data_IF_836576931327
#
_entry.id   IF_836576931327
#
_cell.length_a   1.000
_cell.length_b   1.000
_cell.length_c   1.000
_cell.angle_alpha   90.00
_cell.angle_beta   90.00
_cell.angle_gamma   90.00
#
_symmetry.space_group_name_H-M   'P 1'
#
loop_
_entity.id
_entity.type
_entity.pdbx_description
1 polymer ?
#
# COMPACT_ATOMS: atom_id res chain seq x y z
N UNK A 1 17.15 -4.75 -6.47
CA UNK A 1 15.78 -4.28 -5.47
C UNK A 1 14.56 -3.63 -6.35
N UNK A 2 13.79 -3.79 -6.25
CA UNK A 2 12.53 -3.23 -7.00
C UNK A 2 12.23 -2.30 -5.85
N UNK A 3 12.09 -0.90 -5.80
CA UNK A 3 12.15 -0.15 -4.41
C UNK A 3 9.90 -0.17 -4.88
N UNK A 4 9.48 -0.21 -3.93
CA UNK A 4 8.44 -0.20 -3.49
C UNK A 4 7.39 0.56 -4.74
N UNK A 5 6.47 -0.10 -5.70
CA UNK A 5 5.90 0.86 -6.72
C UNK A 5 4.93 1.28 -6.41
N UNK A 6 4.78 2.50 -6.32
CA UNK A 6 3.90 3.09 -5.27
C UNK A 6 3.22 4.21 -6.29
N UNK A 7 3.42 3.85 -7.87
CA UNK A 7 2.98 4.12 -8.82
C UNK A 7 3.34 3.39 -10.16
N UNK A 8 1.97 3.35 -11.06
CA UNK A 8 2.13 2.19 -12.04
C UNK A 8 3.16 3.14 -12.84
N UNK A 9 3.74 2.47 -13.79
CA UNK A 9 4.43 3.36 -14.67
C UNK A 9 3.76 4.35 -16.35
N UNK A 10 3.04 3.37 -16.59
CA UNK A 10 1.93 4.11 -17.78
C UNK A 10 2.10 5.87 -16.95
N UNK A 11 0.96 5.49 -15.45
CA UNK A 11 1.10 6.54 -14.96
C UNK A 11 1.82 7.85 -14.63
N UNK A 12 2.85 7.66 -14.14
CA UNK A 12 4.26 7.96 -13.62
C UNK A 12 4.57 8.88 -14.93
N UNK A 13 4.72 7.82 -16.20
CA UNK A 13 5.51 8.41 -17.25
C UNK A 13 4.27 9.71 -17.59
N UNK A 14 3.15 9.76 -17.56
CA UNK A 14 2.03 10.71 -18.12
C UNK A 14 2.37 12.05 -17.36
N UNK A 15 3.14 12.14 -16.40
CA UNK A 15 3.23 13.45 -15.08
C UNK A 15 4.24 14.79 -16.54
N UNK A 16 3.06 15.91 -16.70
CA UNK A 16 3.17 17.14 -16.89
C UNK A 16 4.54 17.01 -16.98
N UNK A 17 5.37 17.72 -17.97
CA UNK A 17 6.57 18.78 -17.76
C UNK A 17 5.98 20.08 -17.03
N UNK A 18 7.31 20.93 -16.14
CA UNK A 18 7.89 20.66 -15.97
C UNK A 18 8.63 19.37 -15.02
N UNK A 19 7.68 18.48 -14.41
CA UNK A 19 7.81 17.91 -13.48
C UNK A 19 8.43 16.37 -13.50
N UNK A 20 9.29 16.14 -12.51
CA UNK A 20 10.30 14.55 -12.52
C UNK A 20 9.60 13.76 -11.48
N UNK A 21 9.79 12.70 -11.77
CA UNK A 21 9.51 11.79 -11.01
C UNK A 21 10.86 11.01 -10.79
N UNK A 22 11.27 11.19 -9.11
CA UNK A 22 12.48 10.51 -8.37
C UNK A 22 11.70 9.74 -7.28
N UNK A 23 12.32 7.96 -7.51
CA UNK A 23 12.02 7.27 -6.97
C UNK A 23 13.09 7.14 -5.53
N UNK A 24 12.44 7.37 -4.43
CA UNK A 24 13.21 7.00 -3.59
C UNK A 24 13.22 5.75 -2.52
N UNK A 25 14.36 5.11 -1.90
CA UNK A 25 14.67 3.88 -1.77
C UNK A 25 13.71 3.16 -0.63
N UNK A 26 13.66 3.83 0.37
CA UNK A 26 12.29 3.63 1.28
C UNK A 26 11.69 5.08 2.00
N UNK A 27 11.00 5.29 2.11
CA UNK A 27 10.12 6.63 2.74
C UNK A 27 10.70 6.61 4.42
N UNK A 28 11.20 5.31 4.65
CA UNK A 28 11.68 5.33 6.58
C UNK A 28 13.44 6.43 6.45
N UNK A 29 13.94 6.22 4.81
CA UNK A 29 15.15 6.91 4.72
C UNK A 29 15.01 8.51 4.60
N UNK A 30 13.85 9.16 4.23
CA UNK A 30 13.79 10.19 4.11
C UNK A 30 13.86 11.35 5.31
N UNK A 31 15.19 11.91 5.31
CA UNK A 31 15.69 12.96 6.02
C UNK A 31 14.23 14.32 6.36
N UNK A 32 14.25 15.12 6.94
CA UNK A 32 13.21 16.42 6.84
C UNK A 32 13.71 16.81 5.58
N UNK A 33 15.32 17.38 5.40
CA UNK A 33 15.66 18.15 4.54
C UNK A 33 15.41 17.49 2.96
N UNK A 34 15.49 16.38 2.75
CA UNK A 34 15.12 15.83 1.55
C UNK A 34 13.57 15.47 1.63
N UNK A 35 12.92 15.53 2.17
CA UNK A 35 11.50 16.12 1.94
C UNK A 35 10.88 17.48 1.76
N UNK A 36 12.02 18.53 2.00
CA UNK A 36 11.45 19.81 1.85
C UNK A 36 12.68 20.27 0.10
N UNK A 37 12.95 18.95 -0.64
CA UNK A 37 13.43 19.43 -1.56
C UNK A 37 12.48 18.63 -2.56
N UNK A 38 11.22 17.87 -2.37
CA UNK A 38 10.58 17.52 -3.72
C UNK A 38 9.10 18.40 -2.97
N UNK A 39 8.26 18.64 -4.64
CA UNK A 39 7.01 19.50 -4.14
C UNK A 39 5.93 18.46 -4.04
N UNK A 40 6.15 17.44 -4.68
CA UNK A 40 5.26 16.55 -3.94
C UNK A 40 6.30 14.91 -3.75
N UNK A 41 5.03 14.41 -2.67
CA UNK A 41 5.71 12.86 -2.21
C UNK A 41 4.44 11.66 -2.52
N UNK A 42 4.46 10.72 -2.84
CA UNK A 42 3.54 9.70 -3.00
C UNK A 42 4.14 8.48 -2.50
N UNK A 43 3.32 8.58 -1.40
CA UNK A 43 4.05 7.50 -0.37
C UNK A 43 2.89 6.12 0.11
N UNK A 44 2.85 4.70 0.22
CA UNK A 44 2.28 3.84 0.94
C UNK A 44 1.61 4.45 2.51
N UNK A 45 0.42 4.32 2.63
CA UNK A 45 -0.18 4.79 4.36
C UNK A 45 0.50 4.64 5.34
N UNK A 46 0.94 3.27 5.25
CA UNK A 46 1.65 2.48 6.38
C UNK A 46 2.58 3.48 6.99
N UNK A 47 3.21 4.68 6.21
CA UNK A 47 4.41 5.22 6.93
C UNK A 47 4.15 6.74 6.72
N UNK A 48 3.44 7.03 7.04
CA UNK A 48 1.73 8.16 7.47
C UNK A 48 2.15 8.28 8.82
N UNK A 49 3.06 9.26 9.42
CA UNK A 49 2.74 9.70 10.70
C UNK A 49 1.63 10.88 10.79
N UNK A 50 0.64 10.38 11.97
CA UNK A 50 -0.05 10.91 11.35
C UNK A 50 -0.14 12.46 13.07
N UNK A 51 1.02 12.72 13.39
CA UNK A 51 1.31 13.59 14.46
C UNK A 51 1.81 14.77 13.35
N UNK A 52 2.70 14.07 12.59
CA UNK A 52 3.45 15.24 11.55
C UNK A 52 2.50 16.04 10.55
N UNK A 53 1.21 16.48 10.86
CA UNK A 53 0.23 17.10 10.09
C UNK A 53 1.10 18.53 10.12
N UNK A 54 1.69 19.00 10.67
CA UNK A 54 2.48 20.41 10.15
C UNK A 54 3.84 20.43 9.23
N UNK A 55 4.07 18.88 8.68
CA UNK A 55 5.12 18.92 7.99
C UNK A 55 4.29 18.75 6.80
N UNK A 56 3.03 19.04 6.80
CA UNK A 56 1.90 18.69 5.24
C UNK A 56 1.04 20.45 5.01
N UNK A 57 1.40 20.52 3.70
CA UNK A 57 0.34 21.67 3.25
C UNK A 57 -0.99 20.93 3.06
N UNK A 58 -2.17 21.85 3.15
CA UNK A 58 -3.26 21.35 2.61
C UNK A 58 -3.24 21.16 1.22
N UNK A 59 -4.33 19.91 0.85
CA UNK A 59 -4.39 19.31 -0.56
C UNK A 59 -5.53 20.43 -0.91
N UNK A 60 -5.49 21.32 -1.57
CA UNK A 60 -6.51 22.84 -2.11
C UNK A 60 -6.99 22.04 -3.35
N UNK A 61 -7.78 20.85 -3.16
CA UNK A 61 -8.51 20.15 -5.02
C UNK A 61 -9.69 19.64 -4.72
N UNK A 62 -10.72 20.83 -4.39
CA UNK A 62 -12.03 20.24 -4.10
C UNK A 62 -12.41 19.66 -5.21
N UNK A 63 -12.39 19.57 -6.83
CA UNK A 63 -13.03 18.96 -7.48
C UNK A 63 -12.31 17.82 -7.48
N UNK A 64 -10.88 17.47 -7.21
CA UNK A 64 -10.65 15.85 -6.83
C UNK A 64 -11.31 14.98 -5.49
N UNK A 65 -11.17 15.42 -4.39
CA UNK A 65 -12.12 15.89 -3.16
C UNK A 65 -13.50 14.75 -3.43
N UNK A 66 -14.34 15.77 -4.28
CA UNK A 66 -15.35 15.38 -4.60
C UNK A 66 -15.50 13.97 -5.22
N UNK A 67 -15.06 13.30 -5.84
CA UNK A 67 -14.61 12.40 -6.99
C UNK A 67 -14.37 11.09 -5.96
N UNK A 68 -13.83 10.97 -4.93
CA UNK A 68 -13.91 9.85 -4.32
C UNK A 68 -14.43 9.12 -3.74
N UNK A 69 -14.49 7.78 -3.42
CA UNK A 69 -15.24 7.29 -3.01
C UNK A 69 -15.70 7.00 -1.72
N UNK A 70 -16.52 6.70 -1.15
CA UNK A 70 -17.02 6.12 0.54
C UNK A 70 -15.87 5.49 0.96
N UNK A 71 -14.87 4.64 0.41
CA UNK A 71 -13.65 3.97 1.52
C UNK A 71 -12.74 5.07 1.28
N UNK A 72 -12.14 5.90 0.50
CA UNK A 72 -11.39 6.89 0.31
C UNK A 72 -11.80 7.79 1.54
N UNK A 73 -12.89 8.67 1.36
CA UNK A 73 -13.40 9.44 1.98
C UNK A 73 -13.59 8.77 3.52
N UNK A 74 -14.03 7.65 4.32
CA UNK A 74 -13.29 7.12 5.18
C UNK A 74 -11.74 6.94 6.07
N UNK A 75 -11.21 6.70 4.48
CA UNK A 75 -9.80 6.86 5.36
C UNK A 75 -9.69 8.23 5.71
N UNK A 76 -10.14 9.33 5.01
CA UNK A 76 -9.79 10.72 5.16
C UNK A 76 -10.11 10.72 6.67
N UNK A 77 -11.86 10.73 6.50
CA UNK A 77 -12.02 10.66 8.16
C UNK A 77 -11.12 10.52 9.22
N UNK A 78 -10.55 8.83 9.68
CA UNK A 78 -9.65 8.71 10.09
C UNK A 78 -8.27 9.27 10.29
N UNK A 79 -7.53 10.54 9.73
CA UNK A 79 -6.59 10.63 9.66
C UNK A 79 -6.78 11.85 10.54
N UNK A 80 -7.54 12.51 11.05
CA UNK A 80 -7.85 13.77 12.13
C UNK A 80 -7.45 15.06 11.26
N UNK A 81 -6.56 15.40 11.74
CA UNK A 81 -5.57 16.76 11.23
C UNK A 81 -5.04 16.62 10.00
N UNK A 82 -4.81 15.01 9.56
CA UNK A 82 -3.89 14.66 7.84
C UNK A 82 -5.23 15.21 6.87
N UNK A 83 -6.58 14.98 7.58
CA UNK A 83 -7.36 14.54 6.70
C UNK A 83 -7.70 15.33 5.25
N UNK A 84 -7.37 16.76 5.42
CA UNK A 84 -6.81 17.92 4.20
C UNK A 84 -5.76 17.47 3.90
N UNK A 85 -4.90 17.32 4.33
CA UNK A 85 -3.57 17.26 3.42
C UNK A 85 -2.96 16.08 2.75
N UNK A 86 -4.11 15.38 2.62
CA UNK A 86 -3.58 13.75 2.19
C UNK A 86 -4.49 13.74 1.12
N UNK A 87 -4.35 13.39 -0.14
CA UNK A 87 -4.82 12.72 -0.99
C UNK A 87 -4.80 11.40 -1.67
N UNK A 88 -5.91 10.23 -1.43
CA UNK A 88 -5.66 9.12 -1.81
C UNK A 88 -5.75 9.26 -3.59
N UNK A 89 -4.67 8.24 -3.95
CA UNK A 89 -4.37 8.33 -5.38
C UNK A 89 -5.14 6.95 -6.25
N UNK A 90 -4.59 5.53 -5.40
CA UNK A 90 -5.16 4.47 -5.69
C UNK A 90 -5.21 3.62 -4.40
N UNK A 91 -5.78 2.79 -4.92
CA UNK A 91 -5.68 1.73 -3.25
C UNK A 91 -5.85 0.05 -3.76
N UNK A 92 -5.50 -0.75 -3.16
CA UNK A 92 -5.03 -2.09 -3.09
C UNK A 92 -5.15 -2.95 -1.93
N UNK A 93 -5.45 -3.71 -1.98
CA UNK A 93 -6.03 -4.79 -1.00
C UNK A 93 -4.86 -5.34 -0.55
N UNK A 94 -4.68 -5.82 0.40
CA UNK A 94 -3.42 -6.77 1.37
C UNK A 94 -3.98 -8.06 0.78
N UNK A 95 -3.10 -9.19 0.48
CA UNK A 95 -3.97 -10.74 0.17
C UNK A 95 -2.81 -11.59 0.56
N UNK A 96 -2.61 -12.81 1.46
CA UNK A 96 -1.57 -13.64 1.10
C UNK A 96 -1.77 -14.23 -0.07
N UNK A 97 0.37 -13.88 -0.06
CA UNK A 97 0.30 -14.85 -1.26
C UNK A 97 1.30 -16.46 -0.75
N UNK A 98 1.37 -17.64 -1.58
CA UNK A 98 2.01 -18.72 -1.03
C UNK A 98 2.32 -19.55 -2.60
N UNK A 99 2.85 -20.58 -2.29
CA UNK A 99 2.96 -21.64 -3.20
C UNK A 99 1.46 -22.17 -2.98
N UNK A 100 0.98 -23.02 -4.40
CA UNK A 100 -0.03 -23.69 -4.51
C UNK A 100 -0.21 -24.62 -3.56
N UNK A 101 -0.97 -24.46 -2.62
CA UNK A 101 -2.37 -25.31 -1.38
C UNK A 101 -3.30 -24.86 -1.47
N UNK A 102 -4.33 -25.78 -1.65
CA UNK A 102 -5.53 -25.76 -1.88
C UNK A 102 -6.06 -25.75 -0.81
N UNK A 103 -5.23 -26.37 0.58
CA UNK A 103 -6.27 -25.89 1.67
C UNK A 103 -5.67 -24.57 2.56
N UNK A 104 -4.51 -24.41 2.44
CA UNK A 104 -4.22 -22.67 2.37
C UNK A 104 -4.84 -21.88 1.89
N UNK A 105 -5.41 -22.09 0.22
CA UNK A 105 -6.21 -21.39 -0.11
C UNK A 105 -7.86 -21.02 1.02
N UNK A 106 -8.27 -22.18 1.81
CA UNK A 106 -9.62 -22.03 2.03
C UNK A 106 -9.71 -21.60 3.35
N UNK A 107 -9.06 -21.29 4.10
CA UNK A 107 -8.26 -20.62 5.47
C UNK A 107 -8.79 -19.19 5.93
N UNK A 108 -9.03 -18.58 4.46
CA UNK A 108 -9.19 -17.10 4.98
C UNK A 108 -7.68 -16.75 5.59
N UNK A 109 -7.90 -15.56 6.45
CA UNK A 109 -6.86 -14.74 7.67
C UNK A 109 -6.98 -15.68 8.46
N UNK A 110 -7.29 -16.25 9.06
CA UNK A 110 -7.22 -17.64 10.22
C UNK A 110 -5.52 -17.79 9.90
N UNK A 111 -4.92 -18.30 8.71
CA UNK A 111 -3.70 -19.17 8.12
C UNK A 111 -3.17 -18.49 8.86
N UNK A 112 -2.87 -16.95 9.36
CA UNK A 112 -1.51 -16.56 9.83
C UNK A 112 -2.17 -16.74 11.58
N UNK A 113 -2.23 -17.59 11.65
CA UNK A 113 -2.40 -18.11 13.36
C UNK A 113 -2.31 -19.63 13.43
N UNK A 114 -2.27 -19.78 12.37
CA UNK A 114 -1.75 -21.39 12.22
C UNK A 114 -0.47 -22.24 12.66
N UNK A 115 -0.39 -22.84 13.63
CA UNK A 115 0.97 -23.12 14.31
C UNK A 115 1.96 -23.69 12.93
N UNK A 116 1.40 -24.40 12.66
CA UNK A 116 1.84 -24.86 11.23
C UNK A 116 3.11 -24.08 10.57
N UNK A 117 2.58 -22.94 10.45
CA UNK A 117 2.98 -21.57 10.07
C UNK A 117 4.42 -20.74 11.33
N UNK A 118 4.50 -21.22 11.99
CA UNK A 118 5.51 -20.62 13.09
C UNK A 118 6.85 -20.70 12.47
N UNK A 119 7.58 -19.41 12.62
CA UNK A 119 8.34 -18.86 11.83
C UNK A 119 8.85 -18.98 10.42
N UNK A 120 7.30 -18.56 10.05
CA UNK A 120 7.06 -19.09 8.04
C UNK A 120 6.49 -18.08 7.53
N UNK A 121 6.42 -17.03 8.20
CA UNK A 121 5.44 -15.73 7.67
C UNK A 121 5.83 -14.67 7.68
N UNK A 122 5.78 -13.89 6.37
CA UNK A 122 6.50 -12.95 6.03
C UNK A 122 4.81 -11.86 6.25
N UNK A 123 5.10 -10.93 7.27
CA UNK A 123 4.59 -9.65 7.64
C UNK A 123 5.20 -8.44 6.97
N UNK A 124 4.11 -7.30 6.79
CA UNK A 124 4.48 -6.06 6.79
C UNK A 124 5.02 -4.90 7.51
N UNK A 125 6.37 -4.64 6.50
CA UNK A 125 7.02 -3.63 7.42
C UNK A 125 6.47 -2.62 8.64
N UNK A 126 5.66 -2.64 8.18
CA UNK A 126 4.44 -0.98 9.11
C UNK A 126 3.79 -1.51 10.02
N UNK A 127 4.13 -1.44 11.34
CA UNK A 127 3.65 -1.78 12.57
C UNK A 127 2.18 -1.56 12.53
N UNK A 128 1.17 -0.35 11.91
CA UNK A 128 0.19 -0.09 11.77
C UNK A 128 -0.74 -0.48 10.98
N UNK A 129 -0.13 -1.98 9.54
CA UNK A 129 -0.39 -2.61 9.01
C UNK A 129 -0.91 -3.95 9.66
N UNK A 130 0.29 -4.29 10.60
CA UNK A 130 0.55 -5.08 11.40
C UNK A 130 -1.24 -5.20 12.29
N UNK A 131 -0.84 -4.00 13.24
CA UNK A 131 -1.90 -3.91 14.09
C UNK A 131 -3.33 -3.82 13.37
N UNK A 132 -3.53 -3.46 12.29
CA UNK A 132 -5.21 -3.74 11.25
C UNK A 132 -5.40 -4.98 10.73
N UNK A 133 -4.16 -5.93 10.45
CA UNK A 133 -4.14 -7.50 10.82
C UNK A 133 -4.77 -7.88 11.94
N UNK A 134 -4.29 -7.91 12.47
CA UNK A 134 -4.31 -8.07 14.09
C UNK A 134 -6.21 -7.97 14.24
N UNK A 135 -6.24 -6.57 14.76
CA UNK A 135 -7.69 -6.07 14.42
C UNK A 135 -8.60 -6.68 13.34
N UNK A 136 -8.34 -7.00 12.47
CA UNK A 136 -9.41 -8.04 11.39
C UNK A 136 -9.58 -9.51 11.86
N UNK A 137 -8.63 -9.89 12.56
CA UNK A 137 -8.44 -11.14 13.24
C UNK A 137 -9.10 -11.52 14.90
N UNK A 138 -9.36 -10.28 14.90
CA UNK A 138 -10.46 -10.64 16.45
C UNK A 138 -9.75 -9.77 17.48
N UNK A 139 -8.46 -8.60 17.17
CA UNK A 139 -7.69 -8.02 18.46
C UNK A 139 -6.99 -8.51 19.50
N UNK A 140 -7.02 -8.12 20.45
CA UNK A 140 -6.37 -8.81 21.94
C UNK A 140 -5.43 -9.25 21.86
N UNK A 141 -4.87 -10.60 21.99
CA UNK A 141 -3.53 -11.43 21.86
C UNK A 141 -3.20 -11.46 20.69
N UNK A 142 -3.89 -11.60 19.78
CA UNK A 142 -3.39 -12.19 18.03
C UNK A 142 -2.31 -11.21 17.70
N UNK A 143 -1.69 -9.95 18.24
CA UNK A 143 -0.29 -9.56 18.13
C UNK A 143 0.71 -10.52 18.29
N UNK A 144 0.62 -11.10 19.89
CA UNK A 144 1.90 -11.60 20.14
C UNK A 144 1.43 -13.31 19.76
N UNK A 145 0.64 -13.81 18.60
CA UNK A 145 0.46 -14.82 18.14
C UNK A 145 1.27 -14.75 16.59
N UNK A 146 0.66 -13.53 15.76
CA UNK A 146 1.26 -12.90 14.85
C UNK A 146 2.61 -12.93 15.09
N UNK A 147 3.61 -12.35 16.10
CA UNK A 147 4.57 -12.21 16.39
C UNK A 147 5.59 -13.72 16.52
N UNK A 148 4.64 -14.70 16.86
CA UNK A 148 5.15 -16.29 17.15
C UNK A 148 5.09 -17.23 15.40
N UNK A 149 4.18 -16.16 14.37
CA UNK A 149 4.14 -16.61 13.04
C UNK A 149 5.57 -16.16 12.46
N UNK A 150 5.51 -14.78 12.79
CA UNK A 150 6.33 -14.14 11.59
C UNK A 150 8.01 -14.64 11.82
N UNK A 151 8.36 -14.58 10.58
CA UNK A 151 9.78 -14.76 10.17
C UNK A 151 10.22 -13.69 10.14
N UNK A 152 9.92 -12.54 10.03
CA UNK A 152 9.99 -11.12 9.95
C UNK A 152 9.06 -10.37 9.26
N UNK A 153 9.21 -9.09 9.73
CA UNK A 153 8.39 -7.62 9.59
C UNK A 153 8.68 -6.75 8.45
N UNK A 154 9.96 -7.46 7.86
CA UNK A 154 10.52 -7.01 6.56
C UNK A 154 9.88 -7.17 5.42
N UNK A 155 9.34 -6.94 4.53
CA UNK A 155 8.19 -7.40 3.09
C UNK A 155 9.30 -6.80 2.51
N UNK A 156 10.01 -6.28 2.41
CA UNK A 156 11.05 -5.73 1.31
C UNK A 156 11.77 -7.05 0.58
N UNK A 157 11.79 -7.91 1.04
CA UNK A 157 12.36 -9.41 0.48
C UNK A 157 11.64 -10.55 0.45
N UNK A 158 10.25 -10.31 0.96
CA UNK A 158 9.22 -11.35 0.85
C UNK A 158 9.19 -12.33 -0.32
N UNK A 159 9.36 -11.56 -1.25
CA UNK A 159 9.29 -12.46 -2.52
C UNK A 159 10.80 -13.81 -2.92
N UNK A 160 11.68 -13.41 -2.27
CA UNK A 160 12.81 -13.93 -2.31
C UNK A 160 12.39 -15.45 -1.52
N UNK A 161 11.80 -14.81 -0.23
CA UNK A 161 11.74 -15.73 1.04
C UNK A 161 11.28 -16.99 0.86
N UNK A 162 9.79 -16.23 0.06
CA UNK A 162 9.12 -16.91 -0.26
C UNK A 162 9.28 -18.20 -1.26
N UNK A 163 10.33 -17.58 -2.23
CA UNK A 163 10.85 -18.58 -3.59
C UNK A 163 11.45 -19.53 -3.11
N UNK A 164 12.73 -18.86 -2.08
CA UNK A 164 13.73 -19.77 -1.65
C UNK A 164 13.01 -20.86 -0.46
N UNK A 165 12.05 -20.38 0.05
CA UNK A 165 11.35 -21.88 0.58
C UNK A 165 11.51 -21.24 2.47
N UNK A 166 12.17 -20.01 2.57
CA UNK A 166 12.21 -19.85 3.81
C UNK A 166 11.18 -19.58 4.66
N UNK A 167 9.84 -18.28 3.66
CA UNK A 167 8.76 -18.34 3.88
C UNK A 167 7.85 -19.35 3.10
N UNK A 168 6.66 -19.97 3.96
CA UNK A 168 5.98 -20.48 3.02
C UNK A 168 4.58 -19.53 2.68
N UNK A 169 4.03 -18.56 3.53
CA UNK A 169 3.33 -17.21 3.37
C UNK A 169 4.11 -16.01 3.48
N UNK A 170 3.19 -15.48 2.83
CA UNK A 170 3.76 -13.43 2.66
C UNK A 170 2.41 -12.82 2.72
N UNK A 171 2.46 -11.98 3.58
CA UNK A 171 1.24 -10.98 3.66
C UNK A 171 1.88 -9.47 2.65
N UNK A 172 1.44 -9.43 1.56
CA UNK A 172 1.60 -8.26 0.64
C UNK A 172 0.25 -7.45 0.03
N UNK A 173 0.50 -6.15 -0.43
CA UNK A 173 -0.64 -5.61 -1.21
C UNK A 173 -0.61 -6.13 -2.86
N UNK A 174 -1.75 -6.92 -3.48
CA UNK A 174 -2.03 -7.53 -4.38
C UNK A 174 -0.98 -6.49 -5.28
N UNK A 175 -1.01 -5.51 -5.62
CA UNK A 175 -0.04 -4.50 -6.71
C UNK A 175 1.26 -5.23 -6.79
N UNK A 176 1.85 -5.92 -5.76
CA UNK A 176 3.44 -6.06 -5.72
C UNK A 176 2.98 -7.37 -6.23
N UNK A 177 2.04 -8.14 -5.79
CA UNK A 177 2.06 -9.48 -6.94
C UNK A 177 1.62 -10.02 -7.90
N UNK A 178 0.98 -9.26 -8.64
CA UNK A 178 0.41 -8.92 -9.73
C UNK A 178 1.65 -9.44 -10.94
N UNK A 179 3.02 -8.96 -10.70
CA UNK A 179 3.79 -9.38 -11.53
C UNK A 179 4.31 -10.68 -11.63
N UNK A 180 4.55 -11.37 -10.33
CA UNK A 180 5.23 -12.70 -10.00
C UNK A 180 3.69 -13.75 -10.01
N UNK A 181 2.85 -13.59 -9.82
CA UNK A 181 1.49 -14.37 -10.30
C UNK A 181 0.89 -14.98 -11.66
N UNK A 182 1.90 -13.70 -12.71
CA UNK A 182 1.92 -13.81 -14.27
C UNK A 182 3.10 -14.65 -14.44
N UNK A 183 4.09 -14.37 -13.72
CA UNK A 183 5.51 -15.26 -13.92
C UNK A 183 5.45 -16.73 -13.67
N UNK A 184 4.73 -17.15 -12.30
CA UNK A 184 5.23 -18.15 -11.38
C UNK A 184 3.54 -18.71 -11.40
N UNK A 185 3.24 -20.06 -12.50
CA UNK A 185 2.30 -20.78 -11.60
C UNK A 185 1.74 -21.53 -10.89
N UNK A 186 3.22 -21.46 -9.96
CA UNK A 186 2.96 -22.21 -8.79
C UNK A 186 2.27 -20.88 -7.67
N UNK A 187 2.42 -19.87 -7.82
CA UNK A 187 2.27 -18.90 -6.75
C UNK A 187 0.69 -19.16 -6.64
N UNK A 188 0.16 -18.62 -5.80
CA UNK A 188 -1.23 -18.32 -5.41
C UNK A 188 -1.54 -17.23 -4.64
N UNK A 189 -2.29 -16.02 -5.10
CA UNK A 189 -2.62 -15.35 -3.97
C UNK A 189 -4.23 -15.31 -3.26
N UNK A 190 -4.16 -15.05 -2.08
CA UNK A 190 -5.93 -15.09 -1.67
C UNK A 190 -6.52 -13.61 -1.30
N UNK A 191 -7.26 -13.66 -1.64
CA UNK A 191 -8.32 -12.13 -0.67
C UNK A 191 -9.47 -12.84 -0.12
N UNK A 192 -9.48 -13.30 1.30
CA UNK A 192 -10.57 -13.78 2.22
C UNK A 192 -11.68 -13.14 1.64
N UNK A 193 -12.71 -13.77 1.67
CA UNK A 193 -14.57 -14.03 1.64
C UNK A 193 -14.28 -12.45 2.73
N UNK A 194 -14.03 -12.94 3.76
CA UNK A 194 -14.50 -12.11 4.93
C UNK A 194 -13.97 -10.23 4.61
N UNK A 195 -13.20 -10.49 3.20
CA UNK A 195 -12.27 -9.07 3.37
C UNK A 195 -11.07 -8.64 3.32
N UNK A 196 -10.16 -7.51 3.47
CA UNK A 196 -8.69 -7.48 3.46
C UNK A 196 -9.00 -5.80 4.06
N UNK A 197 -7.93 -6.04 4.99
CA UNK A 197 -7.37 -4.65 5.15
C UNK A 197 -6.89 -3.65 3.41
N UNK A 198 -7.28 -2.27 3.45
CA UNK A 198 -6.72 -1.67 2.35
C UNK A 198 -5.11 -1.02 2.01
N UNK A 199 -4.25 -1.25 1.57
CA UNK A 199 -3.11 -0.75 0.99
C UNK A 199 -3.27 0.70 0.16
N UNK A 200 -3.41 2.08 1.02
CA UNK A 200 -3.47 3.20 -0.17
C UNK A 200 -2.28 3.69 -0.50
N UNK A 201 -1.90 4.59 -1.82
CA UNK A 201 -0.74 5.64 -2.16
C UNK A 201 -1.73 6.70 -2.28
N UNK A 202 -0.67 6.99 -1.38
CA UNK A 202 -1.18 8.90 -1.23
C UNK A 202 -0.35 9.80 -1.54
N UNK A 203 -0.77 11.08 -1.99
CA UNK A 203 -0.64 12.23 -2.57
C UNK A 203 -0.02 13.25 -1.17
N UNK A 204 1.04 13.71 -1.11
CA UNK A 204 0.73 14.66 0.35
C UNK A 204 1.74 15.86 -0.73
N UNK A 205 1.64 16.96 0.10
CA UNK A 205 2.86 18.48 -0.51
C UNK A 205 3.69 18.88 1.23
N UNK A 206 4.66 18.78 1.13
CA UNK A 206 5.33 19.43 2.39
C UNK A 206 4.81 20.85 1.97
N UNK A 207 5.34 21.33 3.03
CA UNK A 207 5.45 22.39 4.08
C UNK A 207 5.60 23.95 3.19
N UNK A 208 7.17 23.01 2.96
CA UNK A 208 8.01 23.76 2.04
C UNK A 208 7.64 24.07 0.70
N UNK A 209 6.62 23.26 0.29
CA UNK A 209 6.45 22.98 -1.58
C UNK A 209 5.83 24.33 -1.99
N UNK A 210 5.55 24.82 -2.88
CA UNK A 210 5.34 25.96 -3.74
C UNK A 210 4.47 25.77 -5.02
N UNK A 211 4.79 24.45 -5.69
CA UNK A 211 3.64 23.93 -6.52
C UNK A 211 2.18 23.39 -6.16
N UNK A 212 1.39 23.62 -7.25
CA UNK A 212 0.21 23.05 -6.79
C UNK A 212 -0.24 21.62 -7.27
N UNK A 213 -0.91 20.93 -6.61
CA UNK A 213 -1.11 19.53 -7.20
C UNK A 213 -1.69 19.98 -8.64
N UNK A 214 -0.79 18.81 -9.55
CA UNK A 214 -0.89 18.76 -11.16
C UNK A 214 -2.76 17.79 -11.66
N UNK A 215 -3.69 18.82 -10.98
CA UNK A 215 -4.83 17.89 -10.90
C UNK A 215 -5.48 17.05 -11.85
N UNK A 216 -5.10 17.69 -13.29
CA UNK A 216 -5.45 16.78 -14.84
C UNK A 216 -4.75 15.48 -14.68
N UNK A 217 -3.31 15.30 -13.90
CA UNK A 217 -2.33 14.66 -14.24
C UNK A 217 -3.30 13.21 -13.09
N UNK A 218 -3.70 13.80 -11.79
CA UNK A 218 -4.36 12.96 -11.33
C UNK A 218 -5.37 12.35 -11.96
N UNK A 219 -6.49 13.09 -12.20
CA UNK A 219 -7.62 12.96 -13.25
C UNK A 219 -7.43 12.03 -13.97
N UNK A 220 -6.30 12.31 -14.90
CA UNK A 220 -5.83 11.13 -16.06
C UNK A 220 -5.55 9.79 -15.64
N UNK A 221 -4.92 9.72 -14.43
CA UNK A 221 -5.11 8.14 -13.54
C UNK A 221 -6.31 7.65 -13.12
N UNK A 222 -7.19 8.40 -12.82
CA UNK A 222 -8.71 8.02 -12.78
C UNK A 222 -9.40 7.32 -13.48
N UNK A 223 -9.11 7.74 -15.30
CA UNK A 223 -9.85 7.47 -16.54
C UNK A 223 -9.63 6.33 -17.13
N UNK A 224 -10.15 6.18 -17.98
CA UNK A 224 -9.94 5.23 -18.62
C UNK A 224 -8.93 5.81 -19.96
N UNK A 225 -7.15 5.34 -20.71
CA UNK A 225 -7.81 3.95 -19.90
C UNK A 225 -6.77 3.32 -18.99
N UNK A 226 -6.17 4.55 -17.84
CA UNK A 226 -5.46 4.52 -17.48
C UNK A 226 -5.90 3.84 -15.95
N UNK A 227 -6.99 3.96 -15.57
CA UNK A 227 -8.23 3.44 -15.16
C UNK A 227 -7.73 1.67 -14.83
N UNK A 228 -8.23 1.22 -15.83
CA UNK A 228 -8.13 -0.21 -16.27
C UNK A 228 -6.72 -0.64 -16.34
N UNK A 229 -6.20 0.03 -16.92
CA UNK A 229 -4.26 -0.46 -16.57
C UNK A 229 -4.09 -0.36 -15.01
N UNK A 230 -4.54 0.62 -13.85
CA UNK A 230 -4.49 0.28 -12.56
C UNK A 230 -5.16 -1.14 -12.12
N UNK A 231 -6.36 -1.18 -12.51
CA UNK A 231 -6.88 -2.75 -12.17
C UNK A 231 -6.02 -4.06 -12.52
N UNK A 232 -5.88 -4.02 -14.05
CA UNK A 232 -4.61 -5.12 -14.38
C UNK A 232 -3.33 -5.46 -13.44
N UNK A 233 -3.30 -3.97 -12.74
CA UNK A 233 -1.69 -3.83 -12.04
C UNK A 233 -2.11 -4.54 -10.74
N UNK A 234 -3.48 -4.27 -9.89
CA UNK A 234 -3.44 -4.88 -8.64
C UNK A 234 -3.76 -3.25 -7.98
N UNK A 235 -4.33 -2.51 -8.87
CA UNK A 235 -4.65 -1.23 -7.94
C UNK A 235 -6.39 -1.00 -8.49
N UNK A 236 -6.89 0.05 -7.61
CA UNK A 236 -8.15 0.45 -7.80
C UNK A 236 -7.99 1.83 -8.15
N UNK A 237 -8.81 2.99 -8.92
CA UNK A 237 -8.84 4.03 -8.51
C UNK A 237 -9.99 4.58 -7.27
N UNK A 238 -9.64 5.66 -6.49
CA UNK A 238 -10.42 5.49 -5.57
C UNK A 238 -11.66 6.46 -5.29
N UNK A 239 -12.54 6.28 -6.87
CA UNK A 239 -13.30 7.45 -6.95
C UNK A 239 -14.40 6.14 -7.40
N UNK A 240 -15.86 7.03 -7.20
CA UNK A 240 -16.90 5.81 -8.00
C UNK A 240 -16.72 5.96 -9.16
#
# INVERSE_FOLDING_TARGET
LAPAVVLPKPWADALPKPWRLTLAPSPEEWSPEERERVDLLVMGDGWLDPQAADAWQPIASEPLIRQLDDQARALLDQLGALQSRVLPLAVSPWVMLFRDDQAMAQQGWSLLLDSALAGRVVLPASPRLVMSLADHLGGGNVLNELRRQALTFDDRQATNWLLKGDARLVVLPLNRCIALLRRDPRLRAVLPASGAPLHWTLLLRPEASREPVPQSWVQQGWRDPLRRRLVQLGWRAPIT
#
